data_IF_757057102611
#
_entry.id   IF_757057102611
#
_cell.length_a   1.000
_cell.length_b   1.000
_cell.length_c   1.000
_cell.angle_alpha   90.00
_cell.angle_beta   90.00
_cell.angle_gamma   90.00
#
_symmetry.space_group_name_H-M   'P 1'
#
loop_
_entity.id
_entity.type
_entity.pdbx_description
1 polymer ?
#
# COMPACT_ATOMS: atom_id res chain seq x y z
N UNK A 1 22.78 40.38 -6.96
CA UNK A 1 22.84 38.46 -7.38
C UNK A 1 23.39 37.95 -5.97
N UNK A 2 22.50 37.81 -5.28
CA UNK A 2 22.25 36.88 -3.38
C UNK A 2 21.93 35.32 -2.77
N UNK A 3 23.34 35.12 -2.90
CA UNK A 3 23.59 33.66 -2.76
C UNK A 3 23.57 32.91 -1.44
N UNK A 4 22.05 33.28 -1.22
CA UNK A 4 22.13 32.69 0.55
C UNK A 4 21.14 31.71 0.70
N UNK A 5 19.91 31.01 -0.33
CA UNK A 5 19.41 30.20 -0.29
C UNK A 5 19.47 28.84 -0.76
N UNK A 6 20.61 28.08 -0.42
CA UNK A 6 21.07 26.79 -0.75
C UNK A 6 21.56 25.90 0.15
N UNK A 7 21.81 26.55 1.51
CA UNK A 7 22.25 25.99 2.80
C UNK A 7 21.22 25.40 3.96
N UNK A 8 20.07 26.08 3.36
CA UNK A 8 19.54 24.75 4.48
C UNK A 8 18.66 24.00 3.96
N UNK A 9 18.64 23.42 2.66
CA UNK A 9 17.81 22.48 2.20
C UNK A 9 18.28 20.83 2.25
N UNK A 10 20.15 20.63 2.93
CA UNK A 10 20.58 19.44 3.26
C UNK A 10 20.50 18.88 4.45
N UNK A 11 20.06 19.29 5.71
CA UNK A 11 19.68 18.81 6.84
C UNK A 11 18.48 18.50 7.19
N UNK A 12 17.47 19.10 6.36
CA UNK A 12 16.39 18.79 6.36
C UNK A 12 15.99 17.18 5.48
N UNK A 13 16.59 17.21 4.28
CA UNK A 13 16.66 16.53 3.65
C UNK A 13 17.10 14.74 3.71
N UNK A 14 18.38 15.03 4.63
CA UNK A 14 19.06 13.95 5.34
C UNK A 14 18.09 13.30 6.94
N UNK A 15 17.40 14.19 7.44
CA UNK A 15 16.53 13.89 8.38
C UNK A 15 15.33 13.23 8.05
N UNK A 16 14.64 13.61 6.44
CA UNK A 16 13.29 13.31 6.09
C UNK A 16 13.84 12.35 5.59
N UNK A 17 14.66 11.67 4.91
CA UNK A 17 15.37 10.28 4.52
C UNK A 17 15.12 9.42 5.31
N UNK A 18 16.13 9.60 6.83
CA UNK A 18 16.37 8.72 7.36
C UNK A 18 15.18 8.33 7.87
N UNK A 19 14.16 9.12 8.75
CA UNK A 19 12.76 9.26 8.39
C UNK A 19 11.95 8.26 7.83
N UNK A 20 12.26 8.36 6.27
CA UNK A 20 11.22 7.49 5.26
C UNK A 20 11.87 6.00 5.34
N UNK A 21 12.76 5.89 5.00
CA UNK A 21 14.31 4.57 5.43
C UNK A 21 13.71 3.98 6.31
N UNK A 22 13.68 4.07 7.56
CA UNK A 22 12.94 3.55 9.07
C UNK A 22 11.66 3.34 9.10
N UNK A 23 10.75 4.03 8.67
CA UNK A 23 9.46 4.16 8.31
C UNK A 23 8.74 2.98 7.19
N UNK A 24 9.67 2.73 6.08
CA UNK A 24 9.72 1.56 5.37
C UNK A 24 9.82 0.58 6.06
N UNK A 25 11.03 0.23 6.54
CA UNK A 25 11.60 -1.00 7.48
C UNK A 25 10.54 -1.29 8.41
N UNK A 26 10.05 -0.06 9.28
CA UNK A 26 9.26 -1.05 10.27
C UNK A 26 7.78 -1.40 9.93
N UNK A 27 7.30 -0.49 8.72
CA UNK A 27 6.24 -1.43 7.95
C UNK A 27 6.43 -2.71 7.35
N UNK A 28 7.86 -3.14 6.68
CA UNK A 28 7.60 -4.03 6.26
C UNK A 28 8.10 -5.16 7.50
N UNK A 29 8.77 -5.16 8.08
CA UNK A 29 9.23 -5.91 9.39
C UNK A 29 7.74 -6.51 10.41
N UNK A 30 6.65 -5.62 9.92
CA UNK A 30 5.61 -5.70 11.11
C UNK A 30 4.98 -6.76 10.00
N UNK A 31 4.64 -6.32 8.83
CA UNK A 31 3.97 -7.39 7.70
C UNK A 31 4.54 -8.51 7.71
N UNK A 32 5.90 -8.43 7.22
CA UNK A 32 7.00 -10.40 7.84
C UNK A 32 6.72 -10.75 8.88
N UNK A 33 6.56 -9.93 10.34
CA UNK A 33 6.23 -10.52 11.05
C UNK A 33 5.17 -11.51 11.79
N UNK A 34 4.02 -10.43 11.02
CA UNK A 34 2.49 -11.13 10.91
C UNK A 34 2.56 -12.13 10.35
N UNK A 35 3.27 -12.05 8.57
CA UNK A 35 2.92 -13.51 7.78
C UNK A 35 3.81 -14.31 8.53
N UNK A 36 4.87 -14.42 9.32
CA UNK A 36 5.88 -15.89 9.66
C UNK A 36 4.39 -16.27 11.01
N UNK A 37 4.38 -15.00 11.89
CA UNK A 37 3.28 -15.52 12.76
C UNK A 37 2.32 -16.03 12.38
N UNK A 38 1.47 -15.62 11.43
CA UNK A 38 0.43 -16.45 10.64
C UNK A 38 0.75 -17.84 10.17
N UNK A 39 2.00 -17.75 9.48
CA UNK A 39 2.15 -18.85 8.99
C UNK A 39 2.40 -20.24 9.36
N UNK A 40 3.18 -20.13 11.00
CA UNK A 40 3.44 -20.38 12.07
C UNK A 40 2.26 -21.31 12.50
N UNK A 41 0.66 -20.70 12.39
CA UNK A 41 -0.64 -21.72 12.60
C UNK A 41 -1.37 -22.63 12.03
N UNK A 42 -0.74 -22.50 10.32
CA UNK A 42 -1.25 -23.15 9.48
C UNK A 42 -0.71 -25.04 9.72
N UNK A 43 -1.47 -25.85 10.21
CA UNK A 43 -0.82 -26.88 9.64
C UNK A 43 -1.45 -27.45 8.81
N UNK A 44 -2.78 -27.70 8.43
CA UNK A 44 -3.37 -28.65 7.54
C UNK A 44 -3.12 -27.69 5.69
N UNK A 45 -3.62 -28.55 4.85
CA UNK A 45 -4.25 -28.05 3.70
C UNK A 45 -5.27 -27.33 3.82
N UNK A 46 -6.17 -27.37 4.48
CA UNK A 46 -7.52 -26.97 4.65
C UNK A 46 -7.16 -25.47 5.90
N UNK A 47 -6.29 -25.42 6.71
CA UNK A 47 -6.08 -24.20 6.76
C UNK A 47 -4.79 -23.34 6.06
N UNK A 48 -4.48 -23.80 5.43
CA UNK A 48 -4.05 -23.05 3.83
C UNK A 48 -4.60 -22.74 2.85
N UNK A 49 -5.71 -23.11 2.38
CA UNK A 49 -6.25 -22.93 1.36
C UNK A 49 -7.79 -22.27 1.64
N UNK A 50 -8.35 -22.15 2.97
CA UNK A 50 -9.49 -22.01 3.22
C UNK A 50 -9.58 -21.30 4.63
N UNK A 51 -8.28 -21.02 5.25
CA UNK A 51 -8.46 -20.50 6.42
C UNK A 51 -8.51 -21.02 7.46
N UNK A 52 -9.48 -22.49 7.44
CA UNK A 52 -10.56 -23.56 8.46
C UNK A 52 -11.70 -22.78 8.62
N UNK A 53 -12.25 -22.44 7.76
CA UNK A 53 -13.41 -22.01 7.38
C UNK A 53 -13.73 -21.06 8.56
N UNK A 54 -13.31 -20.08 8.96
CA UNK A 54 -13.27 -19.56 10.25
C UNK A 54 -13.31 -18.17 10.38
N UNK A 55 -13.27 -17.31 8.71
CA UNK A 55 -13.29 -15.95 8.78
C UNK A 55 -14.28 -15.50 8.75
N UNK A 56 -14.71 -14.06 9.55
CA UNK A 56 -15.86 -13.44 9.50
C UNK A 56 -16.17 -12.75 7.56
N UNK A 57 -17.02 -12.53 7.37
CA UNK A 57 -17.60 -11.82 6.15
C UNK A 57 -17.16 -10.03 6.41
N UNK A 58 -16.79 -9.95 7.25
CA UNK A 58 -15.63 -8.98 7.44
C UNK A 58 -14.19 -8.75 7.17
N UNK A 59 -13.81 -9.85 7.75
CA UNK A 59 -12.35 -9.88 7.40
C UNK A 59 -11.95 -10.57 6.05
N UNK A 60 -12.82 -11.63 5.45
CA UNK A 60 -12.87 -11.88 3.90
C UNK A 60 -13.16 -10.37 3.29
N UNK A 61 -14.03 -9.61 3.30
CA UNK A 61 -14.10 -8.50 2.71
C UNK A 61 -13.19 -7.39 2.78
N UNK A 62 -12.58 -7.31 3.72
CA UNK A 62 -10.87 -6.70 4.03
C UNK A 62 -9.84 -7.14 3.44
N UNK A 63 -9.53 -8.58 3.51
CA UNK A 63 -8.82 -9.20 2.38
C UNK A 63 -8.68 -8.91 1.11
N UNK A 64 -9.63 -9.04 0.74
CA UNK A 64 -10.51 -9.00 -1.16
C UNK A 64 -10.05 -7.43 -1.38
N UNK A 65 -10.36 -6.77 -0.56
CA UNK A 65 -10.46 -5.23 -0.66
C UNK A 65 -8.60 -4.77 -0.77
N UNK A 66 -8.15 -5.24 0.00
CA UNK A 66 -6.53 -5.11 0.13
C UNK A 66 -5.87 -5.75 -0.68
N UNK A 67 -5.93 -6.82 -1.41
CA UNK A 67 -5.82 -8.04 -2.53
C UNK A 67 -5.60 -6.85 -3.51
N UNK A 68 -7.06 -6.12 -3.78
CA UNK A 68 -7.52 -5.28 -5.57
C UNK A 68 -6.10 -3.83 -5.09
N UNK A 69 -5.62 -3.48 -3.24
CA UNK A 69 -5.17 -2.07 -3.26
C UNK A 69 -3.47 -2.18 -3.78
N UNK A 70 -3.21 -2.39 -4.87
CA UNK A 70 -1.66 -2.71 -5.18
C UNK A 70 -1.11 -1.48 -5.28
N UNK A 71 -0.12 -1.75 -5.22
CA UNK A 71 0.75 0.44 -5.79
C UNK A 71 0.95 0.63 -6.86
N UNK A 72 0.67 -0.09 -7.48
CA UNK A 72 0.60 -0.32 -9.50
C UNK A 72 -0.78 0.29 -9.54
N UNK A 73 -1.95 0.17 -9.12
CA UNK A 73 -3.34 0.53 -8.75
C UNK A 73 -3.16 2.44 -8.14
N UNK A 74 -2.12 2.62 -6.96
CA UNK A 74 -1.91 3.90 -6.52
C UNK A 74 -1.38 4.64 -7.67
N UNK A 75 -0.03 4.20 -7.90
CA UNK A 75 0.74 5.12 -8.92
C UNK A 75 -0.36 4.71 -10.12
N UNK A 76 -0.90 4.14 -10.53
CA UNK A 76 -1.50 4.69 -11.95
C UNK A 76 -2.39 5.04 -12.22
N UNK A 77 -3.56 5.62 -10.97
CA UNK A 77 -4.14 6.63 -10.61
C UNK A 77 -3.54 7.56 -10.59
N UNK A 78 -2.60 7.96 -9.97
CA UNK A 78 -1.96 9.04 -9.20
C UNK A 78 -1.07 10.26 -10.75
N UNK A 79 -1.09 8.79 -11.64
CA UNK A 79 0.10 9.06 -12.82
C UNK A 79 -1.38 9.80 -13.57
N UNK A 80 -2.22 8.65 -13.70
CA UNK A 80 -3.34 9.53 -14.65
C UNK A 80 -4.03 10.85 -14.14
N UNK A 81 -4.00 11.23 -13.04
CA UNK A 81 -4.16 12.43 -12.13
C UNK A 81 -3.38 13.29 -13.16
N UNK A 82 -2.27 12.96 -13.19
CA UNK A 82 -0.86 13.97 -13.25
C UNK A 82 -1.04 14.01 -14.26
N UNK A 83 -1.48 13.41 -15.39
CA UNK A 83 -1.47 13.22 -17.01
C UNK A 83 -2.36 14.25 -17.86
N UNK A 84 -3.61 13.80 -17.21
CA UNK A 84 -5.05 14.50 -17.08
C UNK A 84 -5.66 15.07 -16.20
N UNK A 85 -5.46 15.70 -15.40
CA UNK A 85 -5.79 16.17 -14.67
C UNK A 85 -6.89 15.76 -13.39
N UNK A 86 -8.24 16.43 -13.46
CA UNK A 86 -9.58 16.14 -12.54
C UNK A 86 -10.21 15.15 -13.32
N UNK A 87 -10.02 14.78 -15.32
CA UNK A 87 -10.61 14.33 -15.82
C UNK A 87 -10.03 12.37 -15.68
N UNK A 88 -8.36 12.51 -15.34
CA UNK A 88 -8.16 11.43 -15.02
C UNK A 88 -8.53 10.85 -13.55
N UNK A 89 -8.98 11.44 -12.79
CA UNK A 89 -9.88 10.93 -11.53
C UNK A 89 -11.00 10.48 -11.73
N UNK A 90 -11.77 10.90 -13.07
CA UNK A 90 -12.90 10.25 -13.24
C UNK A 90 -12.76 9.28 -14.21
N UNK A 91 -11.60 9.08 -14.99
CA UNK A 91 -11.39 7.74 -15.53
C UNK A 91 -11.09 6.53 -14.53
N UNK A 92 -10.38 7.12 -13.62
CA UNK A 92 -10.16 5.74 -12.39
C UNK A 92 -11.56 5.38 -11.78
N UNK A 93 -12.80 5.91 -11.78
CA UNK A 93 -13.72 5.45 -11.22
C UNK A 93 -14.64 4.34 -11.97
N UNK A 94 -13.83 4.38 -13.21
CA UNK A 94 -14.00 3.15 -14.32
C UNK A 94 -13.57 2.19 -13.94
N UNK A 95 -12.48 2.48 -13.55
CA UNK A 95 -12.17 0.50 -13.09
C UNK A 95 -12.46 0.37 -11.11
N UNK A 96 -12.78 1.42 -10.96
CA UNK A 96 -13.61 0.53 -9.52
C UNK A 96 -14.98 0.14 -9.37
N UNK A 97 -16.06 0.82 -10.10
CA UNK A 97 -17.31 0.66 -10.89
C UNK A 97 -17.42 -1.08 -11.35
N UNK A 98 -16.46 -1.26 -11.85
CA UNK A 98 -16.17 -2.23 -13.19
C UNK A 98 -16.21 -3.65 -11.58
N UNK A 99 -15.65 -3.26 -10.75
CA UNK A 99 -15.72 -4.17 -9.77
C UNK A 99 -16.91 -4.74 -8.87
N UNK A 100 -18.02 -3.60 -8.90
CA UNK A 100 -19.41 -4.21 -8.46
C UNK A 100 -20.03 -5.19 -9.62
N UNK A 101 -19.63 -5.76 -10.40
CA UNK A 101 -20.42 -6.40 -11.57
C UNK A 101 -19.69 -8.28 -10.93
#
# INVERSE_FOLDING_TARGET
MEPHLYLAADADGASSRSLTITLFLVFVAITLGITIWASRQTKTATDYYAGGRSFSGFQNGMAIGGDYMSAASFLGIAGLIALYGYDGFLYSIGFLVAWLV
#
